data_IF_131192135145
#
_entry.id   IF_131192135145
#
_cell.length_a   1.000
_cell.length_b   1.000
_cell.length_c   1.000
_cell.angle_alpha   90.00
_cell.angle_beta   90.00
_cell.angle_gamma   90.00
#
_symmetry.space_group_name_H-M   'P 1'
#
loop_
_entity.id
_entity.type
_entity.pdbx_description
1 polymer ?
#
# COMPACT_ATOMS: atom_id res chain seq x y z
N UNK A 1 -13.21 -7.14 24.75
CA UNK A 1 -14.00 -8.64 24.99
C UNK A 1 -14.24 -8.95 26.65
N UNK A 2 -12.63 -8.60 27.39
CA UNK A 2 -12.67 -8.76 28.74
C UNK A 2 -13.61 -8.06 29.43
N UNK A 3 -14.08 -6.50 29.04
CA UNK A 3 -14.57 -5.86 29.88
C UNK A 3 -16.03 -6.24 29.49
N UNK A 4 -16.43 -6.84 28.69
CA UNK A 4 -17.73 -7.67 28.24
C UNK A 4 -17.83 -9.16 29.21
N UNK A 5 -16.97 -9.79 29.17
CA UNK A 5 -17.11 -10.78 30.09
C UNK A 5 -17.34 -10.22 31.68
N UNK A 6 -16.78 -9.37 31.84
CA UNK A 6 -16.48 -9.15 33.33
C UNK A 6 -18.05 -7.87 33.70
N UNK A 7 -18.73 -7.71 32.83
CA UNK A 7 -20.05 -7.77 32.96
C UNK A 7 -20.96 -8.45 33.39
N UNK A 8 -20.42 -9.39 32.42
CA UNK A 8 -21.48 -10.65 32.52
C UNK A 8 -20.97 -11.34 33.71
N UNK A 9 -20.00 -11.16 33.76
CA UNK A 9 -19.88 -11.93 35.64
C UNK A 9 -20.91 -11.38 36.75
N UNK A 10 -20.49 -10.08 36.60
CA UNK A 10 -20.61 -9.05 37.55
C UNK A 10 -22.09 -9.14 37.72
N UNK A 11 -22.99 -9.05 36.85
CA UNK A 11 -24.69 -9.46 36.51
C UNK A 11 -24.82 -10.96 37.17
N UNK A 12 -23.72 -11.51 36.58
CA UNK A 12 -24.98 -13.21 36.70
C UNK A 12 -24.16 -13.14 38.58
N UNK A 13 -23.30 -12.47 39.09
CA UNK A 13 -23.63 -12.96 40.81
C UNK A 13 -24.69 -12.01 41.04
N UNK A 14 -25.12 -10.81 40.44
CA UNK A 14 -26.48 -10.37 41.20
C UNK A 14 -27.67 -11.03 40.79
N UNK A 15 -27.82 -11.15 40.03
CA UNK A 15 -29.12 -12.31 39.11
C UNK A 15 -28.51 -13.38 37.77
N UNK A 16 -28.94 -14.70 39.10
CA UNK A 16 -28.22 -15.36 37.53
C UNK A 16 -29.66 -15.96 36.86
N UNK A 17 -30.55 -15.70 37.22
CA UNK A 17 -31.89 -15.51 35.92
C UNK A 17 -31.04 -14.85 34.55
N UNK A 18 -30.63 -13.56 34.79
CA UNK A 18 -30.22 -12.50 33.90
C UNK A 18 -29.41 -13.37 32.87
N UNK A 19 -28.89 -14.49 32.95
CA UNK A 19 -28.42 -14.95 32.21
C UNK A 19 -28.98 -16.11 30.94
N UNK A 20 -30.25 -16.30 31.22
CA UNK A 20 -31.04 -16.98 30.35
C UNK A 20 -31.12 -16.18 28.97
N UNK A 21 -31.35 -14.40 29.46
CA UNK A 21 -31.33 -13.73 28.46
C UNK A 21 -30.25 -13.52 27.73
N UNK A 22 -28.84 -13.86 28.30
CA UNK A 22 -27.70 -13.21 28.08
C UNK A 22 -27.51 -13.92 26.94
N UNK A 23 -28.18 -15.50 27.33
CA UNK A 23 -27.61 -16.47 25.93
C UNK A 23 -28.23 -16.51 24.76
N UNK A 24 -29.41 -16.00 24.46
CA UNK A 24 -30.29 -16.40 22.86
C UNK A 24 -29.71 -14.71 22.64
N UNK A 25 -29.62 -13.37 23.38
CA UNK A 25 -28.66 -12.31 22.67
C UNK A 25 -27.39 -12.17 22.33
N UNK A 26 -26.51 -12.98 23.22
CA UNK A 26 -25.21 -13.85 22.77
C UNK A 26 -25.13 -14.50 21.52
N UNK A 27 -26.03 -15.38 21.44
CA UNK A 27 -26.74 -16.47 19.90
C UNK A 27 -26.47 -15.55 18.92
N UNK A 28 -27.76 -14.59 19.23
CA UNK A 28 -27.94 -13.76 17.74
C UNK A 28 -27.13 -12.59 17.52
N UNK A 29 -26.56 -12.36 18.62
CA UNK A 29 -25.23 -11.13 18.18
C UNK A 29 -24.30 -11.77 17.28
N UNK A 30 -23.75 -12.89 17.65
CA UNK A 30 -22.65 -13.96 16.76
C UNK A 30 -23.37 -14.30 15.08
N UNK A 31 -24.78 -14.61 15.13
CA UNK A 31 -25.20 -15.02 13.85
C UNK A 31 -25.34 -13.75 12.93
N UNK A 32 -25.48 -12.18 13.77
CA UNK A 32 -25.52 -11.28 12.75
C UNK A 32 -24.04 -10.51 12.59
N UNK A 33 -22.96 -11.12 13.45
CA UNK A 33 -22.08 -10.88 13.21
C UNK A 33 -21.56 -11.66 12.05
N UNK A 34 -21.52 -12.99 11.77
CA UNK A 34 -21.34 -13.79 10.80
C UNK A 34 -22.10 -13.61 9.34
N UNK A 35 -23.32 -13.08 9.94
CA UNK A 35 -23.60 -12.18 8.08
C UNK A 35 -23.33 -11.17 7.51
N UNK A 36 -22.75 -10.34 8.64
CA UNK A 36 -22.05 -9.22 8.51
C UNK A 36 -20.63 -8.99 7.75
N UNK A 37 -19.67 -9.78 8.45
CA UNK A 37 -18.56 -10.10 7.89
C UNK A 37 -17.76 -10.26 6.45
N UNK A 38 -18.34 -11.04 6.09
CA UNK A 38 -18.44 -11.81 4.61
C UNK A 38 -18.63 -10.00 3.75
N UNK A 39 -20.16 -9.32 3.62
CA UNK A 39 -20.52 -8.74 3.04
C UNK A 39 -19.26 -7.16 3.75
N UNK A 40 -19.53 -7.31 4.41
CA UNK A 40 -18.46 -5.72 5.06
C UNK A 40 -16.66 -6.53 4.92
N UNK A 41 -16.33 -7.01 4.24
CA UNK A 41 -15.02 -7.81 3.49
C UNK A 41 -14.57 -6.98 1.89
N UNK A 42 -15.97 -7.79 1.67
CA UNK A 42 -15.64 -7.76 0.18
C UNK A 42 -16.37 -6.03 -0.29
N UNK A 43 -17.04 -4.95 0.39
CA UNK A 43 -17.52 -3.88 0.60
C UNK A 43 -15.94 -2.77 0.62
N UNK A 44 -14.99 -3.43 2.07
CA UNK A 44 -13.49 -2.65 2.18
C UNK A 44 -12.94 -2.64 0.84
N UNK A 45 -12.88 -4.28 0.36
CA UNK A 45 -12.15 -4.70 -0.73
C UNK A 45 -12.18 -3.48 -1.87
N UNK A 46 -13.75 -3.74 -2.26
CA UNK A 46 -14.10 -2.45 -3.16
C UNK A 46 -13.77 -1.03 -2.88
N UNK A 47 -13.94 -0.95 -1.71
CA UNK A 47 -13.54 0.73 -1.26
C UNK A 47 -12.15 0.98 -1.11
N UNK A 48 -11.07 -0.03 -1.21
CA UNK A 48 -9.71 0.03 -1.64
C UNK A 48 -9.19 -0.20 -2.94
N UNK A 49 -10.10 -0.95 -4.11
CA UNK A 49 -9.72 -0.94 -5.30
C UNK A 49 -9.91 0.65 -6.14
N UNK A 50 -11.21 0.97 -5.49
CA UNK A 50 -11.62 2.25 -6.03
C UNK A 50 -10.64 3.35 -5.73
N UNK A 51 -10.10 3.24 -4.30
CA UNK A 51 -9.41 4.43 -4.36
C UNK A 51 -7.83 4.87 -4.92
N UNK A 52 -7.40 3.58 -5.24
CA UNK A 52 -5.81 3.30 -6.31
C UNK A 52 -6.15 4.22 -7.71
N UNK A 53 -7.14 4.43 -8.09
CA UNK A 53 -7.28 5.11 -9.20
C UNK A 53 -7.36 6.63 -8.85
N UNK A 54 -8.06 7.05 -8.04
CA UNK A 54 -8.30 8.47 -7.51
C UNK A 54 -6.67 9.16 -7.26
N UNK A 55 -6.14 8.08 -6.71
CA UNK A 55 -4.87 8.97 -6.09
C UNK A 55 -3.74 8.75 -7.27
N UNK A 56 -4.03 7.52 -8.36
CA UNK A 56 -3.00 7.63 -9.61
C UNK A 56 -3.36 8.69 -10.19
N UNK A 57 -4.71 9.36 -10.50
CA UNK A 57 -5.36 9.88 -11.61
C UNK A 57 -4.46 11.34 -10.83
N UNK A 58 -4.73 11.67 -9.56
CA UNK A 58 -3.96 12.99 -8.93
C UNK A 58 -2.50 13.00 -9.34
N UNK A 59 -1.75 11.64 -9.18
CA UNK A 59 -0.49 11.59 -9.49
C UNK A 59 -0.04 12.26 -10.60
N UNK A 60 -0.69 11.36 -12.08
CA UNK A 60 -0.25 12.07 -13.34
C UNK A 60 -1.19 13.54 -14.03
N UNK A 61 -2.08 14.30 -12.81
CA UNK A 61 -1.90 15.35 -13.26
C UNK A 61 -1.16 16.54 -12.89
N UNK A 62 -0.55 15.99 -11.58
CA UNK A 62 0.48 16.94 -10.97
C UNK A 62 1.14 17.04 -12.08
N UNK A 63 2.48 15.20 -12.36
CA UNK A 63 3.06 15.42 -12.87
C UNK A 63 3.06 15.87 -14.65
N UNK A 64 1.86 15.53 -14.96
CA UNK A 64 1.40 16.59 -16.80
C UNK A 64 0.77 17.29 -16.75
N UNK A 65 0.91 18.25 -15.30
CA UNK A 65 -0.15 19.86 -15.14
C UNK A 65 0.37 20.63 -16.42
N UNK A 66 1.79 20.84 -17.42
CA UNK A 66 1.81 21.65 -18.05
C UNK A 66 1.45 21.36 -19.13
N UNK A 67 1.43 20.07 -19.51
CA UNK A 67 0.93 19.35 -21.27
C UNK A 67 -0.78 19.97 -20.79
N UNK A 68 -1.29 19.33 -19.71
CA UNK A 68 -2.98 19.66 -19.60
C UNK A 68 -3.06 21.14 -19.44
N UNK A 69 -2.27 21.58 -19.13
CA UNK A 69 -3.10 23.35 -19.46
C UNK A 69 -2.81 24.16 -20.99
N UNK A 70 -1.54 22.93 -21.49
CA UNK A 70 -0.89 24.02 -22.73
C UNK A 70 -1.83 23.51 -23.81
N UNK A 71 -2.36 22.17 -23.37
CA UNK A 71 -3.94 21.67 -24.59
C UNK A 71 -5.15 22.14 -23.87
N UNK A 72 -5.52 22.72 -22.69
CA UNK A 72 -6.53 23.29 -22.76
C UNK A 72 -7.43 21.92 -22.42
N UNK A 73 -7.34 21.16 -22.03
CA UNK A 73 -8.00 19.79 -21.16
C UNK A 73 -8.52 19.60 -19.81
N UNK A 74 -8.13 20.49 -19.37
CA UNK A 74 -8.36 20.91 -17.52
C UNK A 74 -9.96 20.45 -17.73
N UNK A 75 -11.38 20.70 -18.55
CA UNK A 75 -12.21 19.80 -17.90
C UNK A 75 -12.87 18.61 -18.51
N UNK A 76 -11.69 18.01 -19.49
CA UNK A 76 -11.52 16.61 -19.51
C UNK A 76 -11.34 15.75 -18.18
N UNK A 77 -10.41 16.01 -17.68
CA UNK A 77 -9.55 15.84 -15.84
C UNK A 77 -10.27 15.81 -15.22
N UNK A 78 -10.82 17.37 -15.18
CA UNK A 78 -11.81 17.29 -13.96
C UNK A 78 -12.99 16.31 -13.93
N UNK A 79 -13.81 16.15 -15.20
CA UNK A 79 -14.67 15.05 -15.13
C UNK A 79 -14.09 13.66 -14.68
N UNK A 80 -12.94 13.46 -15.08
CA UNK A 80 -12.75 12.39 -14.99
C UNK A 80 -12.61 11.76 -13.52
N UNK A 81 -11.57 13.48 -13.03
CA UNK A 81 -11.45 13.38 -11.40
C UNK A 81 -13.09 12.86 -10.84
N UNK A 82 -14.21 13.55 -11.30
CA UNK A 82 -15.22 13.90 -10.28
C UNK A 82 -16.29 12.49 -10.52
N UNK A 83 -15.99 11.38 -11.86
CA UNK A 83 -16.26 10.16 -12.06
C UNK A 83 -15.72 9.06 -11.01
N UNK A 84 -14.62 9.29 -10.96
CA UNK A 84 -13.50 8.33 -10.28
C UNK A 84 -13.74 8.51 -8.71
N UNK A 85 -13.81 9.72 -7.98
CA UNK A 85 -14.31 10.71 -6.89
C UNK A 85 -15.57 9.76 -6.24
N UNK A 86 -16.56 9.80 -7.50
CA UNK A 86 -18.33 9.41 -6.88
C UNK A 86 -17.96 8.09 -7.10
N UNK A 87 -17.28 7.39 -7.90
CA UNK A 87 -17.03 5.71 -7.62
C UNK A 87 -16.45 5.20 -6.54
N UNK A 88 -15.62 5.78 -5.93
CA UNK A 88 -14.88 5.66 -4.37
C UNK A 88 -16.19 5.91 -3.21
N UNK A 89 -16.87 7.06 -3.70
CA UNK A 89 -17.64 7.20 -2.34
C UNK A 89 -18.52 6.80 -2.66
N UNK A 90 -19.76 5.95 -3.88
CA UNK A 90 -20.55 5.13 -3.82
C UNK A 90 -20.52 3.56 -2.53
N UNK A 91 -19.34 2.72 -2.55
CA UNK A 91 -19.44 1.70 -2.23
C UNK A 91 -18.37 2.46 -0.91
N UNK A 92 -18.10 3.07 -0.03
CA UNK A 92 -17.64 3.79 0.62
C UNK A 92 -18.83 4.33 1.81
N UNK A 93 -20.08 4.90 0.93
CA UNK A 93 -21.31 4.97 1.64
C UNK A 93 -21.83 3.82 1.87
N UNK A 94 -21.55 3.05 0.89
CA UNK A 94 -22.84 1.50 1.62
C UNK A 94 -22.02 1.07 3.10
N UNK A 95 -20.63 1.09 2.76
CA UNK A 95 -20.02 0.79 3.78
C UNK A 95 -20.82 1.29 5.06
N UNK A 96 -20.82 2.52 5.25
CA UNK A 96 -21.39 3.11 6.48
C UNK A 96 -22.19 2.95 6.64
N UNK A 97 -23.44 2.78 5.59
CA UNK A 97 -24.47 2.10 6.06
C UNK A 97 -25.03 0.61 6.35
N UNK A 98 -23.82 -0.24 5.76
CA UNK A 98 -24.17 -1.19 6.38
C UNK A 98 -23.31 -1.45 7.70
N UNK A 99 -22.26 -0.64 8.34
CA UNK A 99 -21.88 -0.18 9.81
C UNK A 99 -23.36 0.04 10.73
N UNK A 100 -23.71 0.88 10.24
CA UNK A 100 -24.76 1.65 11.12
C UNK A 100 -26.03 0.72 10.72
N UNK A 101 -26.29 0.15 9.89
CA UNK A 101 -26.99 -1.42 10.27
C UNK A 101 -26.77 -2.66 11.25
N UNK A 102 -25.88 -2.99 11.55
CA UNK A 102 -25.21 -3.91 12.16
C UNK A 102 -25.55 -3.12 14.01
N UNK A 103 -25.02 -1.80 14.15
CA UNK A 103 -24.84 -0.99 15.52
C UNK A 103 -26.46 -0.46 15.59
N UNK A 104 -27.42 -0.45 15.12
CA UNK A 104 -29.09 -0.17 14.85
C UNK A 104 -29.26 -1.71 15.85
N UNK A 105 -29.02 -3.01 14.88
CA UNK A 105 -29.20 -4.37 15.74
C UNK A 105 -28.77 -4.56 16.88
N UNK A 106 -27.67 -4.76 16.89
CA UNK A 106 -27.14 -4.56 18.53
C UNK A 106 -27.80 -3.87 19.10
N UNK A 107 -27.97 -2.51 19.49
CA UNK A 107 -28.31 -1.48 20.19
C UNK A 107 -30.22 -1.90 20.42
N UNK A 108 -30.64 -2.48 19.55
CA UNK A 108 -31.80 -3.49 19.65
C UNK A 108 -32.00 -4.15 20.40
N UNK A 109 -31.31 -5.02 20.24
CA UNK A 109 -30.92 -6.19 21.12
C UNK A 109 -30.39 -6.02 22.62
N UNK A 110 -29.32 -5.06 22.64
CA UNK A 110 -29.25 -4.92 24.08
C UNK A 110 -30.32 -4.35 24.87
N UNK A 111 -30.84 -3.46 24.21
CA UNK A 111 -31.76 -2.41 24.85
C UNK A 111 -33.27 -3.09 25.23
N UNK A 112 -33.15 -4.64 24.36
CA UNK A 112 -34.37 -5.39 25.10
C UNK A 112 -33.56 -6.27 26.16
N UNK A 113 -32.29 -6.76 26.40
CA UNK A 113 -31.82 -7.17 27.17
C UNK A 113 -32.33 -6.51 28.64
N UNK A 114 -31.72 -5.07 28.67
CA UNK A 114 -31.78 -4.30 29.35
C UNK A 114 -32.79 -4.14 30.02
N UNK A 115 -34.10 -4.09 29.24
CA UNK A 115 -35.56 -3.59 29.56
C UNK A 115 -36.17 -5.31 30.45
N UNK A 116 -35.55 -6.72 30.20
CA UNK A 116 -35.36 -7.45 30.91
C UNK A 116 -34.65 -7.42 32.13
N UNK A 117 -33.66 -6.86 32.12
CA UNK A 117 -33.05 -7.25 33.01
C UNK A 117 -33.59 -6.23 34.25
N UNK A 118 -33.79 -5.13 34.27
CA UNK A 118 -35.05 -4.52 34.99
C UNK A 118 -36.52 -5.37 35.25
N UNK A 119 -37.03 -5.48 34.19
CA UNK A 119 -37.83 -6.50 34.57
C UNK A 119 -37.98 -7.68 35.94
N UNK A 120 -36.50 -8.47 35.64
CA UNK A 120 -36.09 -8.94 36.41
C UNK A 120 -35.45 -8.74 37.74
N UNK A 121 -34.87 -7.51 38.39
CA UNK A 121 -34.60 -6.36 39.35
C UNK A 121 -35.97 -6.39 40.26
N UNK A 122 -36.82 -6.04 39.44
CA UNK A 122 -37.83 -5.42 40.44
C UNK A 122 -38.88 -6.56 40.55
N UNK A 123 -38.90 -7.81 39.79
CA UNK A 123 -40.09 -8.70 40.25
C UNK A 123 -39.56 -9.77 40.85
N UNK A 124 -37.97 -9.76 41.53
CA UNK A 124 -37.58 -10.77 42.30
C UNK A 124 -37.01 -9.70 43.78
N UNK A 125 -38.12 -10.15 44.70
CA UNK A 125 -37.49 -8.74 46.18
C UNK A 125 -36.33 -9.96 46.62
N UNK A 126 -35.46 -9.04 47.34
CA UNK A 126 -34.37 -9.19 48.52
C UNK A 126 -33.01 -8.96 47.32
N UNK A 127 -33.19 -8.09 46.33
CA UNK A 127 -31.69 -7.73 45.91
C UNK A 127 -31.23 -6.49 46.69
N UNK A 128 -30.24 -6.22 46.86
CA UNK A 128 -29.89 -5.35 47.66
C UNK A 128 -29.61 -3.92 46.90
N UNK A 129 -30.40 -3.26 47.46
CA UNK A 129 -30.34 -1.58 46.54
C UNK A 129 -29.05 -0.92 45.82
N UNK A 130 -27.74 -1.38 46.89
CA UNK A 130 -26.70 -1.22 45.64
C UNK A 130 -26.20 -2.19 44.78
N UNK A 131 -26.22 -3.28 45.09
CA UNK A 131 -26.35 -4.57 43.85
C UNK A 131 -27.10 -4.32 42.71
N UNK A 132 -28.64 -3.63 42.86
CA UNK A 132 -29.35 -3.16 41.91
C UNK A 132 -28.73 -2.01 41.22
N UNK A 133 -28.27 -1.23 41.68
CA UNK A 133 -27.64 0.28 41.34
C UNK A 133 -26.72 -0.16 40.40
N UNK A 134 -25.85 -1.18 40.36
CA UNK A 134 -24.74 -1.90 40.01
C UNK A 134 -24.84 -2.08 38.25
N UNK A 135 -25.97 -3.03 38.60
CA UNK A 135 -26.73 -3.73 37.62
C UNK A 135 -27.22 -3.02 36.44
N UNK A 136 -27.64 -2.17 37.02
CA UNK A 136 -28.21 -1.10 36.12
C UNK A 136 -27.35 -0.20 35.34
N UNK A 137 -26.55 0.08 36.26
CA UNK A 137 -25.09 0.92 35.54
C UNK A 137 -24.69 0.25 34.79
N UNK A 138 -24.28 -1.18 34.78
CA UNK A 138 -23.73 -2.06 33.96
C UNK A 138 -24.09 -2.53 32.52
N UNK A 139 -25.66 -2.18 33.16
CA UNK A 139 -26.37 -3.07 31.85
C UNK A 139 -26.42 -1.60 30.52
N UNK A 140 -26.59 -0.33 31.07
CA UNK A 140 -26.78 0.70 30.41
C UNK A 140 -25.46 0.97 29.64
N UNK A 141 -24.21 0.46 29.93
CA UNK A 141 -23.10 0.94 29.19
C UNK A 141 -22.63 -0.40 28.64
N UNK A 142 -23.55 -1.50 28.52
CA UNK A 142 -23.41 -2.68 27.88
C UNK A 142 -23.21 -2.61 26.06
N UNK A 143 -25.00 -1.56 25.98
CA UNK A 143 -24.78 -1.47 24.53
C UNK A 143 -23.63 -0.82 24.06
N UNK A 144 -23.14 0.20 24.34
CA UNK A 144 -21.58 0.83 23.91
C UNK A 144 -20.64 -0.14 24.01
N UNK A 145 -20.13 -1.29 24.87
CA UNK A 145 -19.51 -2.30 25.18
C UNK A 145 -19.59 -2.99 23.81
N UNK A 146 -20.78 -3.56 23.53
CA UNK A 146 -21.10 -4.81 22.80
C UNK A 146 -20.54 -4.09 21.51
N UNK A 147 -21.10 -2.80 21.31
CA UNK A 147 -21.01 -2.26 19.77
C UNK A 147 -19.81 -1.90 19.65
N UNK A 148 -19.10 -1.64 20.27
CA UNK A 148 -17.26 -1.08 20.09
C UNK A 148 -16.23 -2.74 19.95
N UNK A 149 -16.81 -3.99 20.85
CA UNK A 149 -16.27 -5.23 20.82
C UNK A 149 -16.07 -5.65 19.18
N UNK A 150 -17.73 -5.26 18.79
CA UNK A 150 -18.09 -6.18 17.69
C UNK A 150 -16.96 -5.11 16.04
N UNK A 151 -16.94 -3.78 16.28
CA UNK A 151 -16.56 -2.75 15.34
C UNK A 151 -14.40 -3.07 15.45
N UNK A 152 -13.98 -3.53 16.52
CA UNK A 152 -12.96 -3.48 16.98
C UNK A 152 -12.71 -5.37 16.28
N UNK A 153 -13.25 -6.15 16.71
CA UNK A 153 -13.50 -7.77 16.06
C UNK A 153 -13.11 -7.17 14.31
N UNK A 154 -14.39 -7.13 13.63
CA UNK A 154 -14.55 -6.24 12.73
C UNK A 154 -13.30 -6.08 11.76
N UNK A 155 -12.41 -4.80 12.62
CA UNK A 155 -11.59 -4.12 12.49
C UNK A 155 -10.25 -4.85 12.45
N UNK A 156 -9.96 -5.73 13.33
CA UNK A 156 -8.73 -6.85 13.81
C UNK A 156 -8.74 -7.90 12.12
N UNK A 157 -10.20 -8.36 11.68
CA UNK A 157 -10.16 -9.03 10.49
C UNK A 157 -10.12 -8.32 9.51
N UNK A 158 -10.48 -7.26 9.42
CA UNK A 158 -9.70 -6.42 8.45
C UNK A 158 -7.99 -6.09 7.87
N UNK A 159 -7.99 -6.05 9.43
CA UNK A 159 -6.40 -5.61 9.59
C UNK A 159 -5.57 -6.77 8.97
N UNK A 160 -5.79 -8.00 9.24
CA UNK A 160 -5.10 -9.09 9.34
C UNK A 160 -4.53 -9.72 7.77
N UNK A 161 -5.53 -8.74 7.32
CA UNK A 161 -5.64 -9.03 5.38
C UNK A 161 -3.99 -8.88 5.16
N UNK A 162 -3.60 -7.39 6.12
CA UNK A 162 -2.49 -7.05 5.32
C UNK A 162 -1.34 -8.01 6.05
N UNK A 163 -1.41 -9.01 7.03
CA UNK A 163 -0.18 -9.81 7.31
C UNK A 163 -0.68 -10.94 6.55
N UNK A 164 -1.37 -11.50 6.09
CA UNK A 164 -1.54 -12.47 5.26
C UNK A 164 -1.18 -11.83 3.77
N UNK A 165 -0.77 -10.58 3.34
CA UNK A 165 0.12 -10.36 2.24
C UNK A 165 1.06 -10.32 2.26
N UNK A 166 1.89 -9.83 3.46
CA UNK A 166 3.12 -10.12 3.63
C UNK A 166 3.36 -11.81 3.95
N UNK A 167 2.88 -11.92 4.59
CA UNK A 167 3.57 -14.01 4.35
C UNK A 167 3.18 -14.55 3.21
N UNK A 168 2.43 -13.89 2.43
CA UNK A 168 2.45 -14.31 0.58
C UNK A 168 3.67 -13.69 0.24
N UNK A 169 4.28 -12.41 0.51
CA UNK A 169 5.72 -11.75 -0.26
C UNK A 169 6.76 -12.71 0.44
N UNK A 170 6.86 -13.11 1.50
CA UNK A 170 8.03 -14.15 2.00
C UNK A 170 8.02 -15.43 1.33
N UNK A 171 6.71 -16.11 0.63
CA UNK A 171 7.14 -17.23 -0.02
C UNK A 171 7.09 -16.75 -1.59
N UNK A 172 7.77 -15.72 -1.82
CA UNK A 172 8.10 -14.81 -3.43
C UNK A 172 9.76 -15.31 -3.25
N UNK A 173 10.13 -16.54 -4.87
CA UNK A 173 11.57 -16.97 -4.94
C UNK A 173 12.56 -15.78 -4.68
N UNK A 174 13.52 -15.61 -3.83
CA UNK A 174 14.27 -14.52 -3.86
C UNK A 174 15.39 -14.80 -5.15
N UNK A 175 15.54 -13.39 -5.36
CA UNK A 175 16.93 -13.24 -6.72
C UNK A 175 18.36 -13.59 -5.61
N UNK A 176 19.16 -14.73 -6.04
CA UNK A 176 20.63 -14.43 -5.27
C UNK A 176 21.50 -13.65 -5.31
N UNK A 177 22.16 -14.29 -3.88
CA UNK A 177 22.82 -13.06 -3.20
C UNK A 177 23.55 -12.05 -4.06
N UNK A 178 23.44 -10.77 -3.44
CA UNK A 178 24.41 -9.70 -3.82
C UNK A 178 25.77 -9.94 -3.70
N UNK A 179 26.44 -10.93 -2.79
CA UNK A 179 27.72 -11.39 -3.18
C UNK A 179 27.94 -12.68 -3.01
N UNK A 180 28.50 -13.73 -3.67
CA UNK A 180 28.77 -15.10 -3.57
C UNK A 180 30.13 -14.76 -3.22
N UNK A 181 30.71 -15.52 -1.80
CA UNK A 181 31.89 -15.31 -1.35
C UNK A 181 32.97 -16.35 -1.97
N UNK A 182 32.18 -17.27 -2.52
CA UNK A 182 33.07 -18.06 -2.96
C UNK A 182 33.45 -17.52 -4.54
N UNK A 183 32.73 -17.34 -5.55
CA UNK A 183 33.28 -16.52 -6.73
C UNK A 183 33.57 -15.51 -6.72
N UNK A 184 34.01 -14.44 -5.30
CA UNK A 184 34.07 -12.98 -5.78
C UNK A 184 35.51 -12.91 -6.50
N UNK A 185 35.40 -11.81 -7.48
CA UNK A 185 36.44 -11.72 -8.09
C UNK A 185 38.26 -10.97 -7.21
N UNK A 186 39.21 -10.59 -7.51
CA UNK A 186 40.25 -10.31 -6.71
C UNK A 186 39.91 -8.81 -6.73
N UNK A 187 40.80 -8.50 -5.42
CA UNK A 187 40.51 -6.55 -5.49
C UNK A 187 41.08 -6.00 -7.15
N UNK A 188 42.25 -6.45 -7.52
CA UNK A 188 42.33 -5.79 -8.85
C UNK A 188 41.06 -6.10 -10.11
N UNK A 189 40.28 -6.41 -9.59
CA UNK A 189 39.04 -7.07 -10.90
C UNK A 189 38.30 -5.62 -11.17
N UNK A 190 37.88 -5.57 -12.01
CA UNK A 190 38.20 -5.46 -13.46
C UNK A 190 39.67 -4.76 -13.91
N UNK A 191 40.14 -5.59 -14.03
CA UNK A 191 42.10 -4.77 -14.73
C UNK A 191 42.43 -4.96 -15.88
N UNK A 192 41.36 -5.29 -16.91
CA UNK A 192 41.48 -4.90 -18.09
C UNK A 192 40.28 -3.86 -18.73
N UNK A 193 38.86 -3.74 -17.90
CA UNK A 193 38.09 -3.07 -18.47
C UNK A 193 37.06 -3.73 -19.61
N UNK A 194 37.91 -4.93 -20.24
CA UNK A 194 37.26 -5.41 -21.65
C UNK A 194 36.19 -6.46 -20.83
N UNK A 195 34.81 -6.38 -22.09
CA UNK A 195 33.70 -6.59 -21.60
C UNK A 195 33.55 -7.87 -23.35
N UNK A 196 33.74 -8.99 -22.55
CA UNK A 196 33.29 -10.19 -23.91
C UNK A 196 32.05 -10.82 -23.55
N UNK A 197 30.91 -10.28 -24.42
CA UNK A 197 29.77 -10.96 -24.20
C UNK A 197 29.34 -12.04 -25.50
N UNK A 198 29.32 -12.85 -24.99
CA UNK A 198 29.07 -14.70 -26.10
C UNK A 198 28.06 -15.05 -25.88
N UNK A 199 27.41 -15.31 -27.05
CA UNK A 199 25.76 -16.16 -27.14
C UNK A 199 24.81 -15.42 -26.03
N UNK A 200 24.93 -14.17 -26.29
CA UNK A 200 23.70 -13.78 -25.17
C UNK A 200 22.42 -14.00 -25.63
N UNK A 201 21.74 -14.38 -24.52
CA UNK A 201 20.04 -14.79 -25.08
C UNK A 201 19.29 -14.28 -23.95
N UNK A 202 18.15 -13.51 -23.99
CA UNK A 202 17.70 -12.70 -23.25
C UNK A 202 16.31 -12.60 -23.17
N UNK A 203 15.16 -13.07 -22.23
CA UNK A 203 13.68 -12.99 -22.26
C UNK A 203 13.14 -12.50 -21.32
N UNK A 204 12.60 -11.54 -21.15
CA UNK A 204 11.56 -11.34 -20.23
C UNK A 204 10.77 -11.56 -19.23
N UNK A 205 10.33 -12.80 -19.78
CA UNK A 205 9.73 -14.37 -19.15
C UNK A 205 10.04 -15.59 -19.48
N UNK A 206 9.86 -16.69 -18.90
CA UNK A 206 9.91 -17.77 -19.32
C UNK A 206 9.48 -18.54 -20.54
N UNK A 207 7.62 -18.11 -20.40
CA UNK A 207 7.28 -17.99 -21.73
C UNK A 207 7.42 -17.45 -22.95
N UNK A 208 7.72 -16.49 -23.15
CA UNK A 208 8.30 -15.19 -23.79
C UNK A 208 9.18 -15.76 -24.91
N UNK A 209 9.06 -14.81 -26.29
CA UNK A 209 10.23 -15.44 -27.30
C UNK A 209 11.97 -14.55 -27.09
N UNK A 210 12.54 -14.98 -27.62
CA UNK A 210 13.63 -14.28 -26.73
C UNK A 210 13.67 -13.15 -27.84
N UNK A 211 14.54 -12.06 -27.19
CA UNK A 211 14.14 -10.78 -27.73
C UNK A 211 15.81 -10.52 -27.97
N UNK A 212 16.85 -11.21 -27.29
CA UNK A 212 18.04 -10.67 -27.80
C UNK A 212 18.44 -12.54 -28.25
N UNK A 213 19.06 -12.56 -29.33
CA UNK A 213 19.20 -13.56 -30.14
C UNK A 213 20.53 -13.72 -30.38
N UNK A 214 21.16 -14.83 -29.63
CA UNK A 214 22.88 -14.97 -29.18
C UNK A 214 23.80 -13.92 -30.04
N UNK A 215 24.25 -12.93 -29.14
CA UNK A 215 24.71 -11.38 -29.32
C UNK A 215 25.75 -12.30 -28.58
N UNK A 216 27.02 -11.84 -29.99
CA UNK A 216 28.25 -11.60 -29.47
C UNK A 216 28.92 -10.64 -30.03
N UNK A 217 30.24 -9.97 -28.85
CA UNK A 217 30.51 -8.64 -29.22
C UNK A 217 31.40 -8.55 -27.90
N UNK A 218 32.75 -8.07 -28.30
CA UNK A 218 34.12 -7.53 -27.31
C UNK A 218 34.17 -6.29 -27.23
N UNK A 219 33.53 -5.70 -26.04
CA UNK A 219 34.24 -4.04 -25.66
C UNK A 219 34.93 -4.15 -25.38
N UNK A 220 35.97 -3.31 -25.98
CA UNK A 220 37.47 -2.71 -25.87
C UNK A 220 37.46 -1.69 -24.43
N UNK A 221 38.30 -1.99 -23.52
CA UNK A 221 38.20 -0.44 -22.86
C UNK A 221 39.06 0.51 -23.49
N UNK A 222 38.78 2.01 -23.06
CA UNK A 222 38.90 3.09 -23.22
C UNK A 222 40.11 3.87 -22.51
N UNK A 223 40.24 2.98 -21.69
CA UNK A 223 41.45 3.24 -20.52
C UNK A 223 42.86 3.65 -21.67
N UNK A 224 43.05 2.73 -22.62
CA UNK A 224 44.38 3.17 -23.18
C UNK A 224 43.98 3.71 -25.00
N UNK A 225 43.14 4.35 -24.85
CA UNK A 225 42.72 5.23 -26.23
C UNK A 225 43.16 6.87 -25.83
N UNK A 226 44.29 7.11 -25.94
CA UNK A 226 45.07 8.37 -26.48
C UNK A 226 44.77 9.14 -27.67
N UNK A 227 43.83 8.79 -28.36
CA UNK A 227 43.09 9.65 -29.62
C UNK A 227 42.15 10.10 -29.48
N UNK A 228 41.60 10.84 -29.91
CA UNK A 228 40.60 11.89 -30.08
C UNK A 228 40.09 12.39 -31.39
N UNK A 229 39.21 11.76 -32.02
CA UNK A 229 38.48 11.69 -33.05
C UNK A 229 37.18 12.84 -32.99
N UNK A 230 37.52 14.21 -33.69
CA UNK A 230 36.20 14.80 -33.74
C UNK A 230 35.27 14.98 -35.12
N UNK A 231 33.99 15.26 -35.02
CA UNK A 231 33.25 14.24 -36.03
C UNK A 231 32.42 15.81 -36.03
N UNK A 232 32.33 16.57 -37.29
CA UNK A 232 31.71 17.48 -38.02
C UNK A 232 30.90 17.38 -39.07
N UNK A 233 29.56 17.78 -39.09
CA UNK A 233 28.61 17.04 -40.13
C UNK A 233 29.11 15.89 -40.84
N UNK A 234 29.10 14.73 -40.03
CA UNK A 234 28.98 13.49 -40.59
C UNK A 234 30.52 13.02 -40.85
N UNK A 235 31.32 13.90 -41.13
CA UNK A 235 32.92 13.87 -41.60
C UNK A 235 33.68 13.97 -40.39
N UNK A 236 35.24 13.03 -40.62
CA UNK A 236 36.30 13.23 -39.98
C UNK A 236 36.72 14.83 -39.94
N UNK A 237 36.80 15.52 -39.06
CA UNK A 237 37.32 16.72 -38.89
C UNK A 237 39.42 16.95 -38.62
N UNK A 238 39.02 16.25 -37.67
CA UNK A 238 40.73 16.32 -36.37
C UNK A 238 40.50 14.91 -35.88
N UNK A 239 41.59 14.11 -36.11
CA UNK A 239 42.02 12.82 -35.59
C UNK A 239 43.47 13.12 -34.94
N UNK A 240 43.57 13.20 -33.80
CA UNK A 240 45.31 13.39 -33.04
C UNK A 240 45.28 13.00 -31.51
N UNK A 241 46.34 13.03 -30.69
CA UNK A 241 46.38 12.97 -29.40
C UNK A 241 45.49 14.22 -28.95
N UNK A 242 45.14 14.48 -27.72
CA UNK A 242 44.51 15.68 -27.01
C UNK A 242 45.75 16.86 -27.34
N UNK A 243 46.83 16.36 -26.56
CA UNK A 243 48.01 17.27 -26.35
C UNK A 243 48.16 17.57 -27.80
N UNK A 244 48.50 17.18 -29.11
CA UNK A 244 48.91 18.05 -30.30
C UNK A 244 47.69 18.78 -30.90
N UNK A 245 46.18 18.43 -30.29
CA UNK A 245 45.13 19.14 -30.79
C UNK A 245 45.00 20.31 -29.84
N UNK A 246 45.35 20.34 -29.10
CA UNK A 246 45.74 21.63 -28.06
C UNK A 246 46.80 22.25 -28.27
N UNK A 247 47.76 22.15 -29.17
CA UNK A 247 48.99 23.20 -29.84
C UNK A 247 48.28 24.12 -30.63
N UNK A 248 47.54 23.51 -31.21
CA UNK A 248 46.66 24.29 -32.50
C UNK A 248 45.63 24.86 -31.63
N UNK A 249 45.99 26.44 -31.46
CA UNK A 249 44.53 27.05 -30.52
C UNK A 249 43.85 27.76 -31.52
N UNK A 250 43.93 27.56 -33.13
CA UNK A 250 42.60 27.52 -34.11
C UNK A 250 41.79 26.34 -34.37
N UNK A 251 42.37 25.05 -33.69
CA UNK A 251 41.98 23.89 -33.58
C UNK A 251 40.35 23.59 -33.02
N UNK A 252 39.58 23.27 -33.98
CA UNK A 252 38.11 22.65 -33.44
C UNK A 252 37.42 22.10 -32.26
N UNK A 253 38.81 21.27 -31.79
CA UNK A 253 38.71 20.66 -30.22
C UNK A 253 39.25 21.33 -29.35
N UNK A 254 40.50 22.73 -29.75
CA UNK A 254 40.73 23.43 -28.75
C UNK A 254 39.68 24.44 -28.57
N UNK A 255 39.34 25.28 -29.02
CA UNK A 255 37.96 25.88 -29.07
C UNK A 255 36.63 25.48 -28.29
N UNK A 256 36.17 24.29 -28.71
CA UNK A 256 35.39 22.92 -27.67
C UNK A 256 36.06 23.72 -26.29
N UNK A 257 37.17 22.64 -26.30
CA UNK A 257 38.14 22.81 -24.49
C UNK A 257 37.94 24.16 -24.01
N UNK A 258 38.25 25.48 -24.44
CA UNK A 258 38.03 26.62 -24.23
C UNK A 258 36.37 27.18 -23.51
N UNK A 259 35.53 26.40 -24.42
CA UNK A 259 33.63 27.06 -24.59
C UNK A 259 33.39 26.38 -23.02
N UNK A 260 34.22 25.20 -22.75
CA UNK A 260 33.58 24.23 -21.50
C UNK A 260 34.16 24.42 -20.43
N UNK A 261 35.44 25.18 -20.91
CA UNK A 261 36.22 25.69 -19.32
C UNK A 261 35.66 27.10 -18.96
N UNK A 262 35.31 27.85 -19.88
CA UNK A 262 34.52 29.23 -19.44
C UNK A 262 33.37 29.06 -18.75
N UNK A 263 32.52 27.69 -19.41
CA UNK A 263 31.30 27.68 -18.60
C UNK A 263 31.12 26.93 -17.53
N UNK A 264 32.30 26.33 -17.44
CA UNK A 264 32.73 25.74 -15.77
C UNK A 264 33.05 26.64 -14.96
N UNK A 265 33.66 28.17 -15.43
CA UNK A 265 33.78 29.20 -13.95
C UNK A 265 32.91 29.41 -14.26
N UNK A 266 32.09 29.43 -14.72
CA UNK A 266 30.62 30.30 -14.70
C UNK A 266 29.70 29.98 -13.79
N UNK A 267 30.03 28.49 -13.17
CA UNK A 267 29.25 27.93 -12.52
C UNK A 267 29.42 28.00 -10.98
N UNK A 268 30.70 28.83 -10.79
CA UNK A 268 30.85 28.94 -8.96
C UNK A 268 31.16 30.08 -9.06
#
# INVERSE_FOLDING_TARGET
>A
MIQLLGIIIVMSQVAWQVLIVFIPVIAISIWIQQYYIPAARELSRLVGVCKAPVIQHFAETISGTITIRSFDQQPRFKETSMKLTDAYSRPKFHTAGATEWLCFRLDFFSSITFAFSLFFLISFPGIDPSLAGLAVTYGLNLNMIQASVIWNMCNLENKIISVERILQYISVPSEPPLVIEESRPDPSWPARGEVEIDGLQVRYAPHLPLVLRGLTCTITSVLDSDMVLLLSHGSIEEYDTPARLLDNESSSFAQLVAEYSERSKEQY
#
